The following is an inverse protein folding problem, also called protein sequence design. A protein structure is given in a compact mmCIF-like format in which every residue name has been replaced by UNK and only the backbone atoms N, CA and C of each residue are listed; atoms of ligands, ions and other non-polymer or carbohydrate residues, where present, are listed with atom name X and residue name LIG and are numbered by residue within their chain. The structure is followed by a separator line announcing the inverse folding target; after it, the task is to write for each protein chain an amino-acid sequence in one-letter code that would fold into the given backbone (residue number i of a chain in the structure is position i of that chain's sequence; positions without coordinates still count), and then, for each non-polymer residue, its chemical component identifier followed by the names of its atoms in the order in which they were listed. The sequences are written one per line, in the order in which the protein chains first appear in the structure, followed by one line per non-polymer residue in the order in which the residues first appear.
data_IF_975528412842
#
_entry.id   IF_975528412842
#
_cell.length_a   1.000
_cell.length_b   1.000
_cell.length_c   1.000
_cell.angle_alpha   90.00
_cell.angle_beta   90.00
_cell.angle_gamma   90.00
#
_symmetry.space_group_name_H-M   'P 1'
#
loop_
_entity.id
_entity.type
_entity.pdbx_description
1 polymer ?
#
# COMPACT_ATOMS: atom_id res chain seq x y z
N UNK A 1 -8.60 -9.21 -35.88
CA UNK A 1 -9.22 -8.76 -34.98
C UNK A 1 -8.14 -7.69 -34.09
N UNK A 2 -7.67 -6.63 -33.83
CA UNK A 2 -6.55 -6.02 -33.56
C UNK A 2 -6.70 -6.19 -31.65
N UNK A 3 -5.76 -6.71 -31.63
CA UNK A 3 -5.59 -6.75 -29.66
C UNK A 3 -5.25 -5.45 -29.25
N UNK A 4 -6.04 -5.31 -28.93
CA UNK A 4 -5.84 -3.75 -28.20
C UNK A 4 -4.81 -4.21 -26.59
N UNK A 5 -3.78 -3.15 -26.67
CA UNK A 5 -2.74 -3.95 -25.73
C UNK A 5 -3.62 -3.05 -24.67
N UNK A 6 -4.01 -3.38 -23.06
CA UNK A 6 -3.92 -2.76 -22.24
C UNK A 6 -3.00 -1.79 -21.51
N UNK A 7 -2.92 -0.58 -21.29
CA UNK A 7 -1.73 -0.09 -20.93
C UNK A 7 -2.17 0.50 -19.56
N UNK A 8 -1.46 0.50 -18.97
CA UNK A 8 -1.32 0.96 -17.78
C UNK A 8 -1.60 2.72 -17.35
N UNK A 9 -2.64 2.85 -17.20
CA UNK A 9 -2.38 4.75 -16.90
C UNK A 9 -2.29 5.40 -16.03
N UNK A 10 -1.33 4.63 -15.13
CA UNK A 10 -0.33 5.51 -13.88
C UNK A 10 0.92 5.28 -14.37
N UNK A 11 1.49 4.52 -15.30
CA UNK A 11 2.85 4.76 -15.54
C UNK A 11 2.95 4.41 -17.66
N UNK A 12 1.85 4.40 -18.16
CA UNK A 12 2.03 4.03 -19.33
C UNK A 12 2.52 2.91 -19.69
N UNK A 13 3.45 1.63 -18.98
CA UNK A 13 3.56 0.43 -19.18
C UNK A 13 2.21 -0.18 -19.61
N UNK A 14 2.42 -1.46 -20.76
CA UNK A 14 1.63 -2.53 -20.95
C UNK A 14 1.74 -3.64 -20.63
N UNK A 15 0.20 -3.69 -20.08
CA UNK A 15 0.12 -5.11 -19.42
C UNK A 15 -0.07 -6.26 -20.44
N UNK A 16 1.25 -7.09 -20.46
CA UNK A 16 1.68 -8.60 -21.20
C UNK A 16 0.76 -9.80 -20.90
N UNK A 17 -0.07 -9.50 -19.60
CA UNK A 17 -0.22 -11.53 -19.17
C UNK A 17 -1.82 -11.26 -19.59
N UNK A 18 -2.20 -12.24 -19.94
CA UNK A 18 -3.70 -12.72 -20.49
C UNK A 18 -4.17 -12.59 -18.75
N UNK A 19 -5.29 -11.55 -19.46
CA UNK A 19 -6.50 -11.12 -18.81
C UNK A 19 -7.82 -12.15 -18.81
N UNK A 20 -7.82 -12.97 -17.49
CA UNK A 20 -8.90 -13.86 -17.58
C UNK A 20 -10.48 -13.40 -18.17
N UNK A 21 -11.36 -13.78 -18.38
CA UNK A 21 -12.38 -13.15 -18.47
C UNK A 21 -13.22 -13.38 -17.34
N UNK A 22 -13.63 -11.64 -16.65
CA UNK A 22 -14.33 -11.93 -15.48
C UNK A 22 -13.30 -11.04 -14.57
N UNK A 23 -12.29 -11.00 -15.07
CA UNK A 23 -11.18 -9.81 -14.18
C UNK A 23 -11.98 -8.47 -13.89
N UNK A 24 -12.21 -8.41 -12.81
CA UNK A 24 -12.74 -6.69 -12.94
C UNK A 24 -11.25 -5.86 -12.55
N UNK A 25 -10.30 -6.55 -11.91
CA UNK A 25 -9.20 -5.91 -11.31
C UNK A 25 -8.01 -6.32 -11.73
N UNK A 26 -6.70 -5.91 -12.15
CA UNK A 26 -5.44 -6.00 -12.50
C UNK A 26 -4.10 -5.66 -11.75
N UNK A 27 -3.06 -5.72 -11.14
CA UNK A 27 -2.43 -5.45 -10.49
C UNK A 27 -1.36 -5.21 -11.77
N UNK A 28 -0.73 -3.29 -11.72
CA UNK A 28 0.38 -3.34 -12.78
C UNK A 28 1.37 -3.88 -12.32
N UNK A 29 2.34 -4.71 -12.86
CA UNK A 29 3.80 -5.16 -12.29
C UNK A 29 4.90 -3.98 -12.23
N UNK A 30 4.61 -2.95 -13.40
CA UNK A 30 5.71 -2.20 -12.93
C UNK A 30 5.58 -0.92 -12.20
N UNK A 31 4.11 -0.28 -11.88
CA UNK A 31 4.28 0.81 -10.87
C UNK A 31 3.47 -0.01 -9.70
N UNK A 32 2.82 -0.87 -9.70
CA UNK A 32 2.22 -2.09 -8.48
C UNK A 32 0.80 -1.56 -8.45
N UNK A 33 -0.21 -0.32 -9.41
CA UNK A 33 -1.11 0.17 -9.21
C UNK A 33 -2.13 -0.92 -9.62
N UNK A 34 -3.42 -0.94 -9.06
CA UNK A 34 -4.54 -1.78 -9.26
C UNK A 34 -5.55 -0.68 -9.96
N UNK A 35 -5.24 -1.60 -11.52
CA UNK A 35 -6.28 -0.53 -12.52
C UNK A 35 -7.47 -1.57 -12.58
N UNK A 36 -8.93 -1.18 -13.37
CA UNK A 36 -9.84 -1.66 -13.49
C UNK A 36 -9.74 -2.02 -14.94
N UNK A 37 -10.10 -3.31 -15.01
CA UNK A 37 -10.11 -3.84 -16.27
C UNK A 37 -11.11 -3.11 -17.20
N UNK A 38 -10.77 -2.25 -18.37
CA UNK A 38 -12.02 -1.66 -19.34
C UNK A 38 -13.11 -2.57 -19.34
N UNK A 39 -14.48 -2.10 -19.70
CA UNK A 39 -15.54 -2.92 -20.02
C UNK A 39 -15.24 -3.59 -21.39
N UNK A 40 -14.48 -3.38 -22.12
CA UNK A 40 -14.31 -4.00 -23.45
C UNK A 40 -13.36 -4.98 -23.54
N UNK A 41 -12.94 -5.01 -22.47
CA UNK A 41 -11.94 -6.31 -22.04
C UNK A 41 -12.85 -7.11 -21.20
N UNK A 42 -14.47 -6.82 -20.95
CA UNK A 42 -15.63 -7.72 -19.83
C UNK A 42 -15.03 -7.16 -18.44
N UNK A 43 -14.50 -5.98 -18.19
CA UNK A 43 -14.51 -5.41 -16.76
C UNK A 43 -16.10 -4.82 -16.74
N UNK A 44 -15.99 -4.73 -15.01
CA UNK A 44 -17.23 -3.98 -14.76
C UNK A 44 -16.95 -2.02 -14.94
N UNK A 45 -17.98 -1.29 -15.50
CA UNK A 45 -18.27 -0.33 -15.91
C UNK A 45 -18.57 0.27 -14.10
N UNK A 46 -17.48 1.19 -13.54
CA UNK A 46 -17.52 1.88 -12.90
C UNK A 46 -17.01 3.18 -12.91
N UNK A 47 -18.65 4.20 -12.29
CA UNK A 47 -18.37 6.08 -12.58
C UNK A 47 -17.30 5.94 -11.43
N UNK A 48 -16.67 7.39 -11.67
CA UNK A 48 -16.31 8.28 -10.21
C UNK A 48 -17.31 8.58 -9.22
N UNK A 49 -17.43 8.43 -8.25
CA UNK A 49 -18.39 9.27 -7.00
C UNK A 49 -17.99 10.88 -7.38
N UNK A 50 -17.08 11.27 -7.49
CA UNK A 50 -16.94 12.93 -8.06
C UNK A 50 -17.36 13.23 -9.32
N UNK A 51 -17.23 12.42 -10.45
CA UNK A 51 -17.55 13.02 -11.83
C UNK A 51 -18.34 11.98 -12.08
N UNK A 52 -19.79 11.84 -12.70
CA UNK A 52 -20.60 10.14 -12.99
C UNK A 52 -20.29 10.49 -14.73
N UNK A 53 -20.04 11.42 -14.97
CA UNK A 53 -19.69 11.27 -16.67
C UNK A 53 -18.07 10.74 -16.74
N UNK A 54 -17.66 10.60 -15.92
CA UNK A 54 -15.80 10.61 -15.89
C UNK A 54 -15.90 9.06 -15.64
N UNK A 55 -15.19 7.82 -16.19
CA UNK A 55 -15.04 6.64 -15.93
C UNK A 55 -13.91 6.57 -14.57
N UNK A 56 -14.07 5.61 -13.70
CA UNK A 56 -13.00 4.84 -12.46
C UNK A 56 -11.76 4.64 -13.34
N UNK A 57 -10.57 4.89 -13.01
CA UNK A 57 -9.28 4.00 -13.47
C UNK A 57 -8.63 3.45 -12.62
N UNK A 58 -8.81 3.44 -11.59
CA UNK A 58 -8.36 2.79 -10.34
C UNK A 58 -9.46 2.90 -8.89
N UNK A 59 -9.15 2.38 -7.63
CA UNK A 59 -9.41 2.17 -6.36
C UNK A 59 -8.47 2.59 -5.78
N UNK A 60 -8.99 3.28 -4.46
CA UNK A 60 -8.68 4.18 -3.46
C UNK A 60 -8.32 2.94 -2.65
N UNK A 61 -6.72 2.50 -2.07
CA UNK A 61 -5.98 1.46 -1.55
C UNK A 61 -6.75 1.68 -0.08
N UNK A 62 -7.49 2.58 0.64
CA UNK A 62 -8.10 2.98 1.94
C UNK A 62 -9.20 2.75 2.04
N UNK A 63 -9.58 2.83 1.43
CA UNK A 63 -11.74 3.48 1.34
C UNK A 63 -12.05 2.20 0.07
N UNK A 64 -11.29 1.54 -0.95
CA UNK A 64 -11.76 0.57 -1.76
C UNK A 64 -12.66 1.14 -2.70
N UNK A 65 -13.13 2.22 -2.88
CA UNK A 65 -13.79 3.05 -3.90
C UNK A 65 -13.13 3.53 -5.17
N UNK A 66 -13.94 3.53 -5.55
CA UNK A 66 -13.08 3.19 -7.58
C UNK A 66 -13.68 5.08 -7.94
N UNK A 67 -11.87 6.01 -8.53
CA UNK A 67 -12.29 6.84 -8.56
C UNK A 67 -11.59 6.85 -10.28
N UNK A 68 -11.52 8.79 -10.63
CA UNK A 68 -11.01 8.80 -11.98
C UNK A 68 -9.35 9.43 -11.72
N UNK A 69 -8.53 9.52 -12.47
CA UNK A 69 -7.08 9.70 -12.10
C UNK A 69 -6.77 11.37 -11.81
N UNK A 70 -7.60 12.10 -11.86
CA UNK A 70 -7.86 13.49 -11.09
C UNK A 70 -7.88 13.61 -9.75
N UNK A 71 -9.21 11.96 -9.14
CA UNK A 71 -9.14 12.29 -7.88
C UNK A 71 -8.65 11.49 -7.12
N UNK A 72 -7.34 10.87 -7.89
CA UNK A 72 -6.70 10.22 -6.63
C UNK A 72 -5.42 9.92 -6.72
N UNK A 73 -5.05 10.36 -5.24
CA UNK A 73 -3.62 11.09 -5.08
C UNK A 73 -2.63 9.70 -5.19
N UNK A 74 -1.79 10.04 -5.76
CA UNK A 74 -0.45 9.00 -5.85
C UNK A 74 0.79 9.19 -4.79
N UNK A 75 1.35 8.54 -4.13
CA UNK A 75 2.08 8.24 -3.23
C UNK A 75 3.12 7.19 -3.62
N UNK A 76 4.73 8.12 -3.52
CA UNK A 76 5.11 6.68 -4.06
C UNK A 76 5.67 6.43 -2.00
N UNK A 77 5.66 5.04 -1.95
CA UNK A 77 5.73 4.28 -0.60
C UNK A 77 6.59 2.61 -0.88
N UNK A 78 7.38 2.50 -0.06
CA UNK A 78 8.32 1.47 0.19
C UNK A 78 7.91 0.45 -0.42
N UNK A 79 8.35 -0.14 -1.66
CA UNK A 79 7.30 -1.22 -1.94
C UNK A 79 6.25 -0.90 -3.34
N UNK A 80 5.59 0.38 -3.54
CA UNK A 80 4.81 0.51 -4.83
C UNK A 80 4.75 1.54 -4.56
N UNK A 81 3.29 2.08 -4.95
CA UNK A 81 2.27 3.30 -5.63
C UNK A 81 1.05 3.13 -4.70
N UNK A 82 0.57 4.12 -3.79
CA UNK A 82 -0.42 4.39 -2.76
C UNK A 82 -0.99 5.15 -3.80
N UNK A 83 -2.48 4.59 -3.72
CA UNK A 83 -3.39 5.41 -4.35
C UNK A 83 -4.37 5.64 -3.64
N UNK A 84 -4.90 6.92 -3.02
CA UNK A 84 -5.79 7.94 -2.01
C UNK A 84 -6.59 8.26 -2.55
N UNK A 85 -8.25 8.60 -2.19
CA UNK A 85 -9.02 9.15 -2.62
C UNK A 85 -8.85 10.82 -1.63
N UNK A 86 -9.35 12.33 -1.75
CA UNK A 86 -9.25 13.23 -1.46
C UNK A 86 -9.44 13.07 -0.07
N UNK A 87 -10.65 12.53 0.46
CA UNK A 87 -11.20 11.92 1.35
C UNK A 87 -10.17 11.31 2.65
N UNK A 88 -9.97 10.63 2.13
CA UNK A 88 -8.84 9.34 2.98
C UNK A 88 -7.45 10.44 3.05
N UNK A 89 -6.74 10.64 2.10
CA UNK A 89 -6.07 11.91 2.22
C UNK A 89 -6.25 12.65 3.59
N UNK A 90 -7.18 13.40 3.36
CA UNK A 90 -7.28 14.65 4.58
C UNK A 90 -7.68 14.04 5.78
N UNK A 91 -8.11 12.80 5.82
CA UNK A 91 -8.08 12.08 7.25
C UNK A 91 -6.53 11.72 7.76
N UNK A 92 -5.62 11.18 6.45
CA UNK A 92 -4.41 10.94 7.12
C UNK A 92 -3.51 12.10 7.28
N UNK A 93 -3.75 13.61 6.60
CA UNK A 93 -3.10 14.29 6.41
C UNK A 93 -3.31 15.11 8.60
N UNK A 94 -4.82 14.95 8.14
CA UNK A 94 -4.95 16.00 10.08
C UNK A 94 -4.84 15.36 11.28
N UNK A 95 -4.11 13.92 11.40
CA UNK A 95 -4.05 13.12 12.40
C UNK A 95 -2.49 13.64 12.55
N UNK A 96 -1.65 13.64 11.36
CA UNK A 96 -0.06 14.47 12.16
C UNK A 96 -0.14 15.66 12.31
N UNK A 97 -0.90 16.46 12.16
CA UNK A 97 -1.32 18.13 12.73
C UNK A 97 -1.39 18.01 14.26
N UNK A 98 -2.73 16.88 14.83
CA UNK A 98 -2.42 16.71 16.14
C UNK A 98 -1.32 16.05 16.82
N UNK A 99 -0.81 15.23 16.33
CA UNK A 99 0.57 15.04 17.37
C UNK A 99 1.66 15.97 17.11
N UNK A 100 1.98 16.65 15.85
CA UNK A 100 2.79 17.71 16.04
C UNK A 100 2.51 18.45 17.35
N UNK A 101 1.03 19.36 17.43
CA UNK A 101 0.52 20.23 18.20
C UNK A 101 1.05 19.34 19.94
N UNK A 102 0.15 18.03 19.93
CA UNK A 102 1.05 17.67 21.24
C UNK A 102 2.54 17.42 21.61
N UNK A 103 3.20 17.20 20.62
CA UNK A 103 4.52 17.31 20.88
C UNK A 103 4.85 18.53 20.92
N UNK A 104 4.28 19.42 20.90
CA UNK A 104 4.82 21.09 21.04
C UNK A 104 4.61 21.34 21.90
N UNK A 105 3.20 20.96 22.79
CA UNK A 105 2.69 21.81 23.63
C UNK A 105 3.49 20.59 24.94
N UNK A 106 4.01 19.45 25.13
CA UNK A 106 4.88 18.51 25.59
C UNK A 106 6.24 19.04 25.76
N UNK A 107 6.99 19.65 24.73
CA UNK A 107 8.18 20.24 24.69
C UNK A 107 8.11 21.65 26.07
N UNK A 108 7.13 22.40 25.15
CA UNK A 108 7.12 23.84 25.88
C UNK A 108 6.74 23.51 27.94
N UNK A 109 6.25 22.44 27.81
CA UNK A 109 5.86 21.95 28.95
C UNK A 109 6.75 21.59 29.90
N UNK A 110 7.53 20.83 29.52
CA UNK A 110 8.83 20.41 29.82
C UNK A 110 9.88 21.46 30.22
N UNK A 111 9.95 22.60 29.38
CA UNK A 111 10.71 23.41 29.04
C UNK A 111 10.42 24.27 30.71
N UNK A 112 9.49 24.50 31.23
CA UNK A 112 8.50 25.33 31.89
C UNK A 112 9.14 24.75 33.38
N UNK A 113 9.18 23.35 33.27
CA UNK A 113 8.73 22.55 34.88
C UNK A 113 10.77 21.97 35.15
N UNK A 114 11.62 22.78 34.02
CA UNK A 114 13.27 22.31 34.45
C UNK A 114 13.24 23.53 35.43
N UNK A 115 13.32 24.48 35.24
CA UNK A 115 13.49 25.70 36.56
C UNK A 115 12.78 25.22 38.10
N UNK A 116 11.86 24.37 38.31
CA UNK A 116 10.68 24.43 39.17
C UNK A 116 11.52 23.07 39.64
N UNK A 117 12.44 22.42 39.04
CA UNK A 117 13.23 20.84 39.21
C UNK A 117 14.77 21.77 39.88
N UNK A 118 15.04 22.80 39.44
CA UNK A 118 16.44 23.25 40.19
C UNK A 118 16.22 23.78 41.27
N UNK A 119 15.06 24.51 41.27
CA UNK A 119 14.94 25.87 42.18
C UNK A 119 14.75 25.12 43.51
N UNK A 120 14.04 24.14 43.47
CA UNK A 120 14.00 23.82 44.90
C UNK A 120 14.96 23.40 45.70
N UNK A 121 15.04 23.90 47.26
CA UNK A 121 16.73 24.06 47.87
C UNK A 121 15.69 22.40 48.54
N UNK A 122 16.39 21.53 47.88
CA UNK A 122 16.16 19.79 48.98
C UNK A 122 16.59 20.26 50.34
N UNK A 123 15.27 20.16 51.39
CA UNK A 123 15.34 20.10 52.32
C UNK A 123 16.01 19.13 53.38
N UNK A 124 16.16 18.43 53.05
CA UNK A 124 17.12 17.20 53.57
C UNK A 124 17.45 15.87 52.70
N UNK A 125 19.45 15.36 52.38
CA UNK A 125 19.21 14.65 51.82
C UNK A 125 18.92 13.64 51.35
N UNK A 126 18.07 12.56 51.97
CA UNK A 126 17.37 11.32 52.32
C UNK A 126 15.73 11.30 51.36
N UNK A 127 15.19 12.61 51.12
CA UNK A 127 13.82 12.21 50.55
C UNK A 127 14.04 12.91 49.37
N UNK A 128 14.69 13.78 48.73
CA UNK A 128 14.66 14.40 47.54
C UNK A 128 14.96 14.05 46.56
N UNK A 129 16.22 12.61 46.44
CA UNK A 129 16.41 11.56 45.48
C UNK A 129 15.41 10.84 44.57
N UNK A 130 14.22 10.66 45.73
CA UNK A 130 13.38 9.50 45.35
C UNK A 130 12.44 10.13 44.48
N UNK A 131 11.91 11.65 44.90
CA UNK A 131 11.01 12.13 43.57
C UNK A 131 11.79 12.71 42.48
N UNK A 132 12.80 13.05 42.43
CA UNK A 132 13.93 13.48 41.16
C UNK A 132 13.96 12.00 39.91
N UNK A 133 13.88 10.88 40.73
CA UNK A 133 14.28 9.87 40.32
C UNK A 133 12.58 9.53 39.43
N UNK A 134 11.59 9.62 40.06
CA UNK A 134 10.45 9.42 40.18
C UNK A 134 9.84 10.29 38.42
N UNK A 135 10.36 11.90 38.84
CA UNK A 135 9.99 12.40 37.80
C UNK A 135 10.97 12.32 36.88
N UNK A 136 12.51 12.19 36.58
CA UNK A 136 13.07 11.27 35.09
C UNK A 136 12.31 10.16 34.97
N UNK A 137 11.93 9.31 35.32
CA UNK A 137 11.55 7.68 35.26
C UNK A 137 10.17 8.36 34.03
N UNK A 138 9.19 8.83 34.72
CA UNK A 138 7.70 9.32 34.03
C UNK A 138 8.47 10.22 32.73
N UNK A 139 9.40 10.77 32.30
CA UNK A 139 9.63 11.34 31.68
C UNK A 139 10.07 10.75 30.71
N UNK A 140 11.40 9.70 30.66
CA UNK A 140 11.64 8.89 29.93
C UNK A 140 10.84 7.91 29.33
N UNK A 141 9.55 7.13 30.37
CA UNK A 141 8.44 6.80 30.15
C UNK A 141 7.73 7.58 29.10
N UNK A 142 7.53 8.65 29.01
CA UNK A 142 6.66 9.36 27.83
C UNK A 142 7.05 9.69 27.15
N UNK A 143 9.09 10.24 26.87
CA UNK A 143 9.35 9.74 25.57
C UNK A 143 8.97 8.42 24.64
N UNK A 144 9.40 7.59 25.79
CA UNK A 144 9.11 6.05 24.97
C UNK A 144 7.92 6.03 24.27
N UNK A 145 6.90 6.35 25.04
CA UNK A 145 5.69 6.01 24.81
C UNK A 145 5.28 7.30 23.28
N UNK A 146 6.01 8.17 23.43
CA UNK A 146 5.89 9.25 22.14
C UNK A 146 6.70 8.91 20.94
N UNK A 147 7.63 8.05 21.12
CA UNK A 147 9.06 7.99 20.13
C UNK A 147 8.03 6.63 19.73
N UNK A 148 7.31 5.59 20.56
CA UNK A 148 6.79 4.37 20.04
C UNK A 148 5.63 4.31 19.29
N UNK A 149 5.13 5.91 19.35
CA UNK A 149 3.41 6.36 18.69
C UNK A 149 3.71 7.01 17.36
N UNK A 150 4.94 7.13 17.32
CA UNK A 150 5.37 8.06 15.62
C UNK A 150 6.18 6.80 14.69
N UNK A 151 6.40 5.28 15.50
CA UNK A 151 6.88 4.11 15.00
C UNK A 151 5.37 2.92 14.84
N UNK A 152 3.83 3.68 15.02
CA UNK A 152 2.86 2.90 14.89
C UNK A 152 2.96 3.10 13.23
N UNK A 153 3.73 1.91 12.51
CA UNK A 153 3.57 1.06 11.32
C UNK A 153 1.81 1.32 10.93
N UNK A 154 1.40 2.34 9.62
CA UNK A 154 0.28 2.81 9.13
C UNK A 154 -0.70 1.18 9.03
N UNK A 155 -2.00 1.32 9.73
CA UNK A 155 -2.44 -0.33 9.67
C UNK A 155 -2.26 -0.86 8.36
N UNK A 156 -1.90 -2.19 8.05
CA UNK A 156 -1.82 -2.66 7.00
C UNK A 156 -2.79 -2.46 6.08
N UNK A 157 -2.39 -1.87 4.87
CA UNK A 157 -3.53 -0.95 3.76
C UNK A 157 -4.09 -2.85 3.29
N UNK A 158 -5.25 -2.24 2.60
CA UNK A 158 -6.55 -3.35 2.59
C UNK A 158 -5.89 -4.13 1.72
N UNK A 159 -4.90 -3.66 0.70
CA UNK A 159 -3.96 -4.16 -0.23
C UNK A 159 -2.89 -5.33 0.54
N UNK A 160 -2.65 -5.28 1.27
CA UNK A 160 -1.45 -5.74 2.14
C UNK A 160 -2.51 -7.29 3.01
N UNK A 161 -3.88 -7.26 3.36
CA UNK A 161 -4.52 -7.58 3.58
C UNK A 161 -5.09 -8.30 2.51
N UNK A 162 -5.33 -8.11 1.21
CA UNK A 162 -5.67 -8.80 -0.20
C UNK A 162 -4.43 -9.54 -0.67
N UNK A 163 -3.25 -9.05 -0.11
CA UNK A 163 -1.88 -9.49 -0.23
C UNK A 163 -1.89 -10.70 0.10
N UNK A 164 -2.13 -11.39 1.42
CA UNK A 164 -1.89 -12.06 2.36
C UNK A 164 -3.63 -13.23 2.02
N UNK A 165 -4.35 -12.55 1.54
CA UNK A 165 -4.76 -13.79 0.51
C UNK A 165 -4.17 -14.08 -1.10
N UNK A 166 -2.90 -14.76 -0.62
CA UNK A 166 -2.13 -15.42 -1.23
C UNK A 166 -2.43 -15.86 -2.65
N UNK A 167 -2.05 -15.09 -3.73
CA UNK A 167 -2.00 -14.90 -5.57
C UNK A 167 -0.33 -15.27 -5.13
N UNK A 168 0.05 -16.17 -4.07
CA UNK A 168 1.37 -16.67 -3.86
C UNK A 168 1.43 -16.86 -5.17
N UNK A 169 2.47 -16.55 -6.67
CA UNK A 169 3.01 -16.98 -8.09
C UNK A 169 3.51 -18.45 -7.66
N UNK A 170 2.69 -19.32 -7.25
CA UNK A 170 2.53 -20.95 -8.31
C UNK A 170 2.26 -20.86 -9.42
N UNK A 171 2.72 -20.27 -10.30
CA UNK A 171 2.94 -21.28 -11.22
C UNK A 171 2.27 -22.77 -11.48
N UNK A 172 1.21 -23.04 -11.10
CA UNK A 172 0.62 -24.18 -10.67
C UNK A 172 1.39 -24.85 -11.79
N UNK A 173 2.60 -26.00 -11.28
CA UNK A 173 2.94 -27.38 -11.96
C UNK A 173 2.01 -27.81 -12.90
N UNK A 174 0.70 -27.85 -13.17
CA UNK A 174 -0.70 -27.81 -13.87
C UNK A 174 -0.78 -27.22 -15.14
N UNK A 175 -0.01 -25.96 -15.10
CA UNK A 175 -0.48 -25.56 -16.17
C UNK A 175 1.12 -25.42 -17.47
N UNK A 176 2.00 -25.84 -17.32
CA UNK A 176 2.82 -26.45 -18.02
C UNK A 176 3.12 -27.82 -18.81
N UNK A 177 3.25 -28.34 -18.92
CA UNK A 177 3.60 -29.44 -20.41
C UNK A 177 5.05 -29.48 -21.03
N UNK A 178 5.36 -30.53 -20.85
CA UNK A 178 7.11 -30.60 -21.53
C UNK A 178 6.64 -30.81 -23.21
N UNK A 179 7.82 -29.78 -23.83
CA UNK A 179 7.67 -30.46 -25.06
C UNK A 179 8.15 -31.62 -25.75
N UNK A 180 7.37 -32.31 -26.38
CA UNK A 180 7.48 -33.53 -26.92
C UNK A 180 9.20 -34.09 -27.53
N UNK A 181 9.29 -32.76 -27.84
CA UNK A 181 10.84 -33.13 -28.84
C UNK A 181 11.81 -32.64 -28.03
N UNK A 182 12.08 -31.57 -27.34
CA UNK A 182 13.16 -30.78 -26.93
C UNK A 182 12.97 -30.84 -25.30
N UNK A 183 11.70 -31.29 -24.90
CA UNK A 183 11.67 -31.49 -23.17
C UNK A 183 11.50 -30.28 -22.13
N UNK A 184 11.65 -29.06 -22.69
CA UNK A 184 11.54 -27.82 -22.41
C UNK A 184 10.26 -27.52 -22.07
N UNK A 185 9.50 -27.15 -20.75
CA UNK A 185 8.07 -27.05 -19.79
C UNK A 185 8.31 -25.64 -20.78
N UNK A 186 6.53 -25.72 -21.35
CA UNK A 186 5.77 -25.06 -22.22
C UNK A 186 4.52 -24.64 -21.48
N UNK A 187 3.71 -23.74 -22.31
CA UNK A 187 2.17 -23.82 -21.74
C UNK A 187 1.65 -24.61 -22.24
N UNK A 188 0.11 -24.94 -21.61
CA UNK A 188 -0.43 -26.20 -22.01
C UNK A 188 -1.24 -26.15 -23.27
N UNK A 189 -1.28 -24.32 -23.61
CA UNK A 189 -2.18 -24.10 -24.83
C UNK A 189 -1.25 -24.18 -25.72
N UNK A 190 -0.14 -24.34 -25.44
CA UNK A 190 0.83 -24.03 -26.81
C UNK A 190 0.67 -25.06 -28.11
N UNK A 191 0.64 -25.16 -28.82
CA UNK A 191 0.46 -25.67 -30.17
C UNK A 191 1.58 -25.89 -30.74
N UNK A 192 2.60 -25.11 -30.91
CA UNK A 192 3.86 -25.14 -31.21
C UNK A 192 4.83 -25.04 -29.88
N UNK A 193 6.08 -25.36 -30.24
CA UNK A 193 6.89 -25.11 -28.99
C UNK A 193 7.87 -23.95 -29.24
N UNK A 194 8.10 -23.33 -28.63
CA UNK A 194 8.58 -21.40 -28.92
C UNK A 194 10.21 -22.01 -29.29
N UNK A 195 10.53 -22.87 -28.65
CA UNK A 195 12.27 -23.20 -28.46
C UNK A 195 12.87 -24.28 -29.68
N UNK A 196 12.23 -24.82 -29.87
CA UNK A 196 12.11 -25.81 -31.61
C UNK A 196 11.22 -26.36 -32.41
N UNK A 197 9.96 -25.29 -32.44
CA UNK A 197 8.93 -25.35 -33.25
C UNK A 197 8.20 -26.35 -33.78
N UNK A 198 8.55 -27.43 -32.82
CA UNK A 198 7.79 -28.96 -32.87
C UNK A 198 6.02 -28.46 -32.71
N UNK A 199 5.51 -28.70 -33.49
CA UNK A 199 3.93 -29.36 -33.27
C UNK A 199 3.49 -30.03 -31.96
N UNK A 200 2.75 -29.50 -31.40
CA UNK A 200 2.04 -30.50 -29.87
C UNK A 200 0.80 -31.16 -30.63
N UNK A 201 0.74 -32.40 -30.40
CA UNK A 201 -0.31 -33.15 -30.55
C UNK A 201 -1.32 -32.55 -28.96
N UNK A 202 -2.68 -31.81 -29.46
CA UNK A 202 -3.85 -32.12 -28.24
C UNK A 202 -4.42 -33.28 -27.80
N UNK A 203 -4.24 -33.38 -26.50
CA UNK A 203 -4.41 -34.83 -25.62
C UNK A 203 -5.95 -34.35 -25.38
#
# INVERSE_FOLDING_TARGET
MAEEALTCPFCGAPYRAIIPAGTIQVKCDYCGATILVPPRLGGAVRQCPNHPDTLAVGLCNDCGQSYCTRCLYIFNVEGGKLHVCAKCYEKRRGMKTVWASILLIFSIALLLAIPFIIATPTPSPDTGGVLQMLFGAILLLTLSLVGFSAGKKMPPSVHDMLQQGGYEGHNPKSFLKKCVKCQKEIPIASEECPYCEAKQKGT
#
